data_IF_326696520680
#
_entry.id   IF_326696520680
#
_cell.length_a   1.000
_cell.length_b   1.000
_cell.length_c   1.000
_cell.angle_alpha   90.00
_cell.angle_beta   90.00
_cell.angle_gamma   90.00
#
_symmetry.space_group_name_H-M   'P 1'
#
loop_
_entity.id
_entity.type
_entity.pdbx_description
1 polymer ?
#
# COMPACT_ATOMS: atom_id res chain seq x y z
N UNK A 1 -29.03 -7.71 2.51
CA UNK A 1 -28.21 -6.80 1.70
C UNK A 1 -26.73 -6.74 2.90
N UNK A 2 -26.10 -7.36 2.24
CA UNK A 2 -24.65 -7.73 2.72
C UNK A 2 -23.84 -6.25 3.59
N UNK A 3 -23.94 -5.28 2.61
CA UNK A 3 -23.37 -4.44 3.03
C UNK A 3 -22.21 -3.97 1.63
N UNK A 4 -22.89 -4.69 0.08
CA UNK A 4 -21.93 -4.70 -0.99
C UNK A 4 -22.16 -3.05 -1.29
N UNK A 5 -21.36 -2.76 -2.24
CA UNK A 5 -21.55 -1.34 -3.05
C UNK A 5 -21.99 -2.41 -4.53
N UNK A 6 -22.62 -2.26 -5.36
CA UNK A 6 -22.63 -2.71 -6.63
C UNK A 6 -22.56 -1.58 -7.43
N UNK A 7 -21.79 -1.51 -8.77
CA UNK A 7 -21.63 -0.63 -9.51
C UNK A 7 -21.41 -1.32 -11.12
N UNK A 8 -21.78 -0.31 -12.43
CA UNK A 8 -22.26 -0.81 -13.19
C UNK A 8 -20.68 -1.25 -13.91
N UNK A 9 -20.81 -2.37 -15.11
CA UNK A 9 -19.32 -2.91 -15.36
C UNK A 9 -19.66 -3.37 -16.63
N UNK A 10 -18.81 -3.37 -17.90
CA UNK A 10 -19.33 -3.76 -19.09
C UNK A 10 -19.29 -5.16 -19.41
N UNK A 11 -20.04 -5.64 -20.04
CA UNK A 11 -20.45 -7.19 -20.22
C UNK A 11 -21.09 -7.91 -19.41
N UNK A 12 -21.12 -7.56 -18.04
CA UNK A 12 -21.49 -8.29 -17.36
C UNK A 12 -23.18 -7.65 -16.46
N UNK A 13 -23.31 -6.44 -16.87
CA UNK A 13 -24.41 -5.08 -16.60
C UNK A 13 -23.81 -4.86 -15.16
N UNK A 14 -23.41 -5.59 -14.12
CA UNK A 14 -22.71 -5.15 -12.64
C UNK A 14 -21.46 -5.82 -12.27
N UNK A 15 -20.85 -5.28 -10.81
CA UNK A 15 -19.79 -6.00 -10.26
C UNK A 15 -20.09 -5.27 -8.90
N UNK A 16 -20.62 -6.20 -7.82
CA UNK A 16 -20.70 -6.49 -6.57
C UNK A 16 -19.43 -6.24 -5.72
N UNK A 17 -18.91 -4.98 -5.30
CA UNK A 17 -17.51 -5.06 -4.25
C UNK A 17 -18.37 -5.14 -2.72
N UNK A 18 -17.65 -6.78 -2.52
CA UNK A 18 -17.74 -6.95 -1.54
C UNK A 18 -17.04 -6.70 0.22
N UNK A 19 -17.71 -6.42 1.35
CA UNK A 19 -17.13 -6.07 2.28
C UNK A 19 -16.24 -6.89 2.71
N UNK A 20 -15.34 -6.35 3.66
CA UNK A 20 -14.03 -8.07 3.98
C UNK A 20 -14.90 -9.03 4.49
N UNK A 21 -14.44 -10.49 4.09
CA UNK A 21 -14.71 -12.04 4.77
C UNK A 21 -15.89 -12.21 3.98
N UNK A 22 -16.14 -11.33 2.78
CA UNK A 22 -16.95 -11.91 1.56
C UNK A 22 -16.88 -12.44 0.06
N UNK A 23 -17.71 -13.25 -0.43
CA UNK A 23 -17.26 -13.37 -1.87
C UNK A 23 -18.32 -13.90 -2.72
N UNK A 24 -18.29 -13.80 -3.76
CA UNK A 24 -19.40 -14.17 -4.59
C UNK A 24 -20.05 -13.02 -5.54
N UNK A 25 -20.88 -13.39 -6.54
CA UNK A 25 -21.22 -11.95 -7.31
C UNK A 25 -22.45 -11.52 -6.85
N UNK A 26 -23.00 -11.48 -5.60
CA UNK A 26 -23.85 -11.12 -4.43
C UNK A 26 -23.13 -11.03 -3.25
N UNK A 27 -22.01 -10.88 -3.17
CA UNK A 27 -21.26 -10.89 -1.45
C UNK A 27 -21.60 -12.00 -0.23
N UNK A 28 -22.59 -12.94 -1.19
CA UNK A 28 -23.53 -13.96 -0.37
C UNK A 28 -22.33 -14.96 0.35
N UNK A 29 -21.12 -15.37 -0.14
CA UNK A 29 -20.03 -16.28 0.63
C UNK A 29 -19.47 -15.41 1.75
N UNK A 30 -18.86 -16.80 2.33
CA UNK A 30 -18.39 -16.50 3.51
C UNK A 30 -16.65 -16.66 2.92
N UNK A 31 -15.78 -15.84 3.32
CA UNK A 31 -14.50 -15.94 2.77
C UNK A 31 -13.84 -16.53 4.42
N UNK A 32 -12.93 -17.14 4.71
CA UNK A 32 -11.78 -17.56 5.96
C UNK A 32 -10.56 -16.86 4.86
N UNK A 33 -10.30 -15.22 5.29
CA UNK A 33 -9.27 -14.59 4.86
C UNK A 33 -7.49 -15.33 5.39
N UNK A 34 -7.20 -15.52 4.91
CA UNK A 34 -5.63 -16.27 4.95
C UNK A 34 -4.86 -15.56 4.55
N UNK A 35 -4.95 -14.72 2.92
CA UNK A 35 -4.20 -13.84 2.60
C UNK A 35 -5.00 -12.52 1.60
N UNK A 36 -4.89 -11.78 2.41
CA UNK A 36 -5.81 -10.48 1.94
C UNK A 36 -5.04 -10.44 -0.04
N UNK A 37 -5.83 -10.00 -0.91
CA UNK A 37 -5.76 -9.57 -1.90
C UNK A 37 -6.40 -8.69 -2.57
N UNK A 38 -5.88 -7.30 -2.74
CA UNK A 38 -6.51 -6.19 -3.71
C UNK A 38 -6.02 -6.21 -5.15
N UNK A 39 -7.47 -5.80 -5.28
CA UNK A 39 -7.58 -5.67 -6.95
C UNK A 39 -7.44 -4.50 -7.44
N UNK A 40 -7.29 -4.22 -8.71
CA UNK A 40 -6.77 -2.43 -9.25
C UNK A 40 -8.40 -1.93 -9.15
N UNK A 41 -8.26 -0.69 -9.15
CA UNK A 41 -9.65 0.19 -8.92
C UNK A 41 -10.17 -0.14 -10.32
N UNK A 42 -11.57 -0.62 -10.20
CA UNK A 42 -12.99 -0.77 -10.96
C UNK A 42 -13.57 0.73 -10.18
N UNK A 43 -13.98 1.25 -11.62
CA UNK A 43 -14.93 2.38 -12.04
C UNK A 43 -14.54 3.32 -11.16
N UNK A 44 -13.30 3.85 -10.45
CA UNK A 44 -12.37 4.82 -9.41
C UNK A 44 -12.32 4.32 -7.86
N UNK A 45 -13.19 2.60 -7.51
CA UNK A 45 -13.09 2.56 -6.58
C UNK A 45 -12.06 1.28 -6.23
N UNK A 46 -11.33 1.44 -5.19
CA UNK A 46 -9.94 0.33 -5.12
C UNK A 46 -10.44 -0.25 -4.01
N UNK A 47 -9.87 -1.80 -4.02
CA UNK A 47 -10.02 -2.52 -2.69
C UNK A 47 -8.89 -2.03 -1.60
N UNK A 48 -9.22 -1.63 -0.66
CA UNK A 48 -7.88 -1.59 0.38
C UNK A 48 -8.76 -1.45 1.82
N UNK A 49 -7.79 -2.04 2.81
CA UNK A 49 -7.61 -1.96 3.99
C UNK A 49 -7.39 -1.14 5.02
N UNK A 50 -8.35 -0.24 5.76
CA UNK A 50 -7.74 1.10 7.05
C UNK A 50 -7.86 0.50 7.92
N UNK A 51 -7.06 1.43 8.76
CA UNK A 51 -6.89 0.76 10.31
C UNK A 51 -6.41 1.72 11.08
N UNK A 52 -7.14 2.47 12.11
CA UNK A 52 -7.18 3.50 12.72
C UNK A 52 -5.22 3.01 13.44
N UNK A 53 -4.79 4.39 13.29
CA UNK A 53 -3.63 4.67 14.23
C UNK A 53 -4.06 4.81 15.58
N UNK A 54 -3.58 4.09 16.42
CA UNK A 54 -4.19 4.52 18.12
C UNK A 54 -3.49 5.71 18.78
N UNK A 55 -2.43 6.38 17.73
CA UNK A 55 -1.44 7.40 18.22
C UNK A 55 -1.25 8.83 17.05
N UNK A 56 -1.18 9.22 17.38
CA UNK A 56 -0.37 10.39 16.54
C UNK A 56 1.68 9.98 16.15
N UNK A 57 1.81 9.60 15.09
CA UNK A 57 3.29 9.64 14.68
C UNK A 57 3.81 10.93 14.82
N UNK A 58 4.57 11.70 16.26
CA UNK A 58 5.21 12.95 16.48
C UNK A 58 6.71 12.20 15.93
N UNK A 59 7.21 11.66 16.29
CA UNK A 59 8.52 11.47 16.49
C UNK A 59 9.33 10.05 15.55
N UNK A 60 8.74 9.03 15.80
CA UNK A 60 9.35 7.86 14.91
C UNK A 60 7.91 6.94 14.98
N UNK A 61 8.14 6.13 13.71
CA UNK A 61 7.52 4.89 13.53
C UNK A 61 8.12 3.70 13.05
N UNK A 62 7.42 2.45 12.64
CA UNK A 62 8.12 1.61 11.76
C UNK A 62 6.67 1.06 11.47
N UNK A 63 6.48 0.59 9.90
CA UNK A 63 5.44 -0.22 9.40
C UNK A 63 6.91 -1.36 8.80
N UNK A 64 6.02 -2.63 9.46
CA UNK A 64 6.14 -3.71 8.20
C UNK A 64 5.21 -4.71 7.93
N UNK A 65 5.14 -5.16 6.99
CA UNK A 65 4.49 -5.41 5.70
C UNK A 65 4.78 -6.40 5.17
N UNK A 66 4.18 -7.41 4.70
CA UNK A 66 4.50 -8.61 3.19
C UNK A 66 3.42 -8.51 2.33
N UNK A 67 4.37 -8.53 1.26
CA UNK A 67 3.20 -8.10 -0.52
C UNK A 67 3.70 -9.35 -1.10
N UNK A 68 2.99 -9.69 -2.09
CA UNK A 68 3.05 -10.42 -3.39
C UNK A 68 2.78 -9.68 -4.93
N UNK A 69 3.65 -9.42 -5.48
CA UNK A 69 3.05 -8.89 -6.66
C UNK A 69 2.62 -9.70 -7.55
N UNK A 70 1.64 -9.39 -8.00
CA UNK A 70 0.90 -9.50 -9.43
C UNK A 70 1.85 -10.07 -10.49
N UNK A 71 2.47 -8.72 -11.21
CA UNK A 71 3.59 -8.73 -11.63
C UNK A 71 4.63 -7.64 -11.34
N UNK A 72 5.74 -7.80 -12.62
CA UNK A 72 6.78 -7.01 -12.16
C UNK A 72 6.52 -5.35 -12.74
N UNK A 73 6.03 -5.37 -13.41
CA UNK A 73 5.40 -4.55 -14.43
C UNK A 73 4.83 -3.92 -13.90
N UNK A 74 3.86 -3.82 -12.65
CA UNK A 74 2.80 -3.23 -12.30
C UNK A 74 3.47 -1.63 -11.71
N UNK A 75 2.28 -0.78 -11.26
CA UNK A 75 2.53 0.54 -10.40
C UNK A 75 1.08 0.36 -9.58
N UNK A 76 1.29 -0.02 -8.22
CA UNK A 76 0.73 -0.05 -7.11
C UNK A 76 1.08 0.98 -6.11
N UNK A 77 0.57 1.19 -5.31
CA UNK A 77 0.29 2.08 -3.81
C UNK A 77 -0.06 1.04 -2.97
N UNK A 78 0.84 0.61 -2.15
CA UNK A 78 1.08 -0.84 -1.00
C UNK A 78 1.14 -0.23 0.43
N UNK A 79 0.94 1.02 0.82
CA UNK A 79 0.86 1.63 1.90
C UNK A 79 1.06 2.89 1.98
N UNK A 80 -0.32 3.68 3.05
CA UNK A 80 -0.18 4.85 2.82
C UNK A 80 -0.82 5.53 3.95
N UNK A 81 -0.33 6.37 4.83
CA UNK A 81 -0.19 7.37 6.00
C UNK A 81 -0.28 8.36 5.91
N UNK A 82 -1.27 9.10 6.18
CA UNK A 82 -1.56 10.45 5.68
C UNK A 82 -2.70 11.26 7.12
N UNK A 83 -3.12 12.67 6.89
CA UNK A 83 -3.89 13.34 7.63
C UNK A 83 -5.13 13.42 7.04
N UNK A 84 -6.33 13.44 8.04
CA UNK A 84 -7.47 13.17 8.08
C UNK A 84 -8.27 14.30 7.02
N UNK A 85 -7.66 15.09 6.01
CA UNK A 85 -7.79 16.18 5.18
C UNK A 85 -7.41 15.19 3.61
N UNK A 86 -8.02 16.29 2.90
CA UNK A 86 -7.83 16.55 1.25
C UNK A 86 -6.20 16.50 1.23
N UNK A 87 -5.85 15.57 0.56
CA UNK A 87 -4.69 14.82 0.47
C UNK A 87 -4.03 15.69 -1.41
N UNK A 88 -2.85 16.61 -1.06
CA UNK A 88 -2.29 16.95 -2.09
C UNK A 88 -0.76 16.44 -2.27
N UNK A 89 0.07 17.38 -3.12
CA UNK A 89 1.23 16.96 -3.18
C UNK A 89 2.07 17.52 -2.09
N UNK A 90 1.79 18.64 -1.33
CA UNK A 90 2.57 19.18 -0.36
C UNK A 90 1.91 19.02 1.30
N UNK A 91 0.91 18.48 1.40
CA UNK A 91 0.23 17.54 2.88
C UNK A 91 1.57 16.71 3.39
N UNK A 92 1.84 16.21 4.91
CA UNK A 92 2.36 15.52 5.36
C UNK A 92 1.81 14.26 4.98
N UNK A 93 2.72 13.17 4.29
CA UNK A 93 2.38 11.79 4.18
C UNK A 93 3.61 10.75 3.82
N UNK A 94 3.31 9.10 4.13
CA UNK A 94 4.34 8.38 3.95
C UNK A 94 3.62 7.70 3.03
N UNK A 95 4.09 6.99 1.87
CA UNK A 95 3.50 5.91 0.95
C UNK A 95 4.77 5.12 0.52
N UNK A 96 4.21 3.50 1.16
CA UNK A 96 5.28 2.69 -0.07
C UNK A 96 4.31 1.88 -1.59
N UNK A 97 5.22 2.45 -2.18
CA UNK A 97 4.79 1.79 -3.57
C UNK A 97 5.40 0.92 -4.04
N UNK A 98 4.76 0.15 -5.44
CA UNK A 98 5.70 -0.74 -6.19
C UNK A 98 5.33 0.02 -7.66
N UNK A 99 6.74 0.51 -7.96
CA UNK A 99 6.84 0.57 -9.23
C UNK A 99 7.72 -0.15 -10.01
N UNK A 100 7.48 -1.19 -11.58
CA UNK A 100 8.09 -1.72 -12.21
C UNK A 100 9.93 -2.62 -11.52
N UNK A 101 9.23 -3.26 -10.57
CA UNK A 101 10.46 -4.17 -9.41
C UNK A 101 10.90 -3.30 -8.48
N UNK A 102 10.31 -2.01 -8.53
CA UNK A 102 11.25 -1.58 -7.49
C UNK A 102 10.37 -1.03 -6.31
N UNK A 103 10.75 -1.39 -4.89
CA UNK A 103 9.87 -0.75 -3.84
C UNK A 103 10.29 0.38 -3.40
N UNK A 104 9.69 1.43 -3.07
CA UNK A 104 9.85 2.87 -3.08
C UNK A 104 8.60 3.54 -2.57
N UNK A 105 9.73 3.82 -1.26
CA UNK A 105 9.58 5.12 -0.43
C UNK A 105 9.40 6.36 -0.40
N UNK A 106 8.13 6.72 -0.26
CA UNK A 106 8.15 8.74 -0.53
C UNK A 106 7.28 9.13 0.49
N UNK A 107 7.85 10.39 1.09
CA UNK A 107 7.55 11.23 2.14
C UNK A 107 7.33 12.76 2.08
N UNK A 108 6.76 13.07 2.88
CA UNK A 108 6.62 14.57 3.22
C UNK A 108 6.39 15.09 4.28
N UNK A 109 7.50 16.00 4.97
CA UNK A 109 7.21 16.37 5.85
C UNK A 109 7.19 18.04 5.85
N UNK A 110 6.25 18.84 5.33
CA UNK A 110 6.20 19.98 5.12
C UNK A 110 7.09 20.59 3.78
N UNK A 111 8.31 20.08 3.67
CA UNK A 111 9.59 20.70 2.71
C UNK A 111 8.72 20.14 1.32
N UNK A 112 8.35 19.47 0.47
CA UNK A 112 7.85 18.40 -0.25
C UNK A 112 8.49 17.07 -0.57
N UNK A 113 8.26 16.49 -1.44
CA UNK A 113 7.87 14.90 -1.25
C UNK A 113 9.31 14.38 -1.08
N UNK A 114 10.21 13.42 -1.02
CA UNK A 114 11.21 13.35 -0.88
C UNK A 114 11.01 11.71 -1.39
N UNK A 115 11.78 11.19 -2.11
CA UNK A 115 11.70 9.83 -2.51
C UNK A 115 12.91 8.79 -1.96
N UNK A 116 13.09 7.12 -1.74
CA UNK A 116 14.04 6.56 -2.10
C UNK A 116 13.79 4.99 -2.78
N UNK A 117 14.19 4.35 -3.58
CA UNK A 117 14.25 3.40 -4.07
C UNK A 117 14.87 2.17 -3.32
N UNK A 118 14.74 0.73 -3.64
CA UNK A 118 15.33 -0.62 -3.32
C UNK A 118 16.45 0.22 -4.43
N UNK A 119 17.96 -0.78 -3.82
CA UNK A 119 18.87 -0.34 -4.94
C UNK A 119 18.85 -0.97 -6.19
N UNK A 120 18.28 -2.18 -6.56
CA UNK A 120 17.88 -2.74 -7.31
C UNK A 120 16.09 -3.49 -7.88
N UNK A 121 15.38 -3.91 -8.63
CA UNK A 121 14.54 -4.64 -8.35
C UNK A 121 14.66 -5.97 -7.51
N UNK A 122 13.07 -6.03 -7.01
CA UNK A 122 12.86 -7.28 -6.57
C UNK A 122 12.91 -8.62 -7.34
N UNK A 123 13.50 -9.33 -7.05
CA UNK A 123 13.62 -10.71 -8.12
C UNK A 123 11.88 -10.83 -8.24
N UNK A 124 11.84 -11.05 -9.99
CA UNK A 124 10.74 -12.13 -10.34
C UNK A 124 10.38 -13.44 -9.48
N UNK A 125 11.02 -14.23 -8.71
CA UNK A 125 11.22 -15.47 -8.22
C UNK A 125 11.32 -15.25 -6.88
N UNK A 126 10.51 -14.94 -6.01
CA UNK A 126 10.44 -15.03 -4.71
C UNK A 126 10.80 -16.60 -4.00
N UNK A 127 11.80 -16.94 -3.36
CA UNK A 127 12.12 -18.30 -2.87
C UNK A 127 11.04 -18.71 -1.43
N UNK A 128 10.68 -17.15 -0.92
CA UNK A 128 9.98 -16.98 0.37
C UNK A 128 8.12 -17.30 -0.08
N UNK A 129 7.77 -16.87 -1.38
CA UNK A 129 6.67 -16.68 -1.63
C UNK A 129 5.87 -15.08 -1.25
N UNK A 130 6.94 -14.30 -1.30
CA UNK A 130 6.51 -12.71 -1.25
C UNK A 130 7.81 -12.00 -0.56
N UNK A 131 7.77 -10.73 -0.31
CA UNK A 131 8.37 -9.95 -0.02
C UNK A 131 8.32 -9.02 1.44
N UNK A 132 9.25 -8.91 2.31
CA UNK A 132 9.02 -8.24 3.84
C UNK A 132 9.39 -6.59 3.61
N UNK A 133 8.76 -5.92 3.57
CA UNK A 133 8.97 -4.50 3.55
C UNK A 133 9.30 -3.72 5.04
N UNK A 134 10.02 -3.53 5.48
CA UNK A 134 10.40 -2.50 6.26
C UNK A 134 10.53 -1.28 6.15
N UNK A 135 9.85 -0.27 6.38
CA UNK A 135 9.98 1.36 6.60
C UNK A 135 9.85 1.71 7.63
N UNK A 136 10.42 3.27 7.79
CA UNK A 136 10.48 3.78 9.43
C UNK A 136 10.95 5.38 9.02
N UNK A 137 10.48 5.89 9.84
CA UNK A 137 11.27 7.53 10.58
C UNK A 137 11.58 7.29 11.62
N UNK A 138 12.64 8.29 11.89
CA UNK A 138 13.07 9.23 12.98
C UNK A 138 13.64 10.23 12.97
N UNK A 139 12.52 11.56 13.34
CA UNK A 139 12.76 12.45 13.03
C UNK A 139 12.82 13.07 11.93
N UNK A 140 13.58 13.50 10.92
CA UNK A 140 13.72 13.73 9.99
C UNK A 140 13.87 13.05 8.81
N UNK A 141 14.82 11.59 9.16
CA UNK A 141 15.37 10.49 8.70
C UNK A 141 14.50 9.41 8.42
N UNK A 142 14.23 9.48 7.07
CA UNK A 142 13.40 8.04 6.87
C UNK A 142 14.60 6.71 6.32
N UNK A 143 13.93 5.40 6.23
CA UNK A 143 14.65 4.31 5.86
C UNK A 143 13.64 3.33 5.41
N UNK A 144 14.44 2.63 4.01
CA UNK A 144 13.46 1.60 3.82
C UNK A 144 14.27 0.15 3.61
N UNK A 145 13.73 -0.95 3.73
CA UNK A 145 14.59 -2.17 3.53
C UNK A 145 13.40 -2.88 3.13
N UNK A 146 13.78 -4.16 2.22
CA UNK A 146 13.08 -5.18 1.70
C UNK A 146 13.95 -6.32 1.52
N UNK A 147 13.39 -7.13 2.36
CA UNK A 147 13.90 -8.46 2.59
C UNK A 147 15.67 -8.42 3.03
N UNK A 148 16.79 -8.93 2.25
CA UNK A 148 17.80 -8.93 2.65
C UNK A 148 18.48 -7.29 1.45
N UNK A 149 17.90 -6.76 0.85
CA UNK A 149 18.24 -6.01 -0.13
C UNK A 149 19.18 -5.24 0.43
N UNK A 150 19.82 -4.84 1.74
CA UNK A 150 19.82 -3.35 2.14
C UNK A 150 19.16 -2.48 2.61
N UNK A 151 19.63 -1.54 3.55
CA UNK A 151 18.95 -0.10 4.20
C UNK A 151 19.36 0.72 3.50
N UNK A 152 18.01 1.31 2.48
CA UNK A 152 18.33 2.87 2.12
C UNK A 152 17.91 3.97 2.89
N UNK A 153 18.75 4.90 3.37
CA UNK A 153 18.03 6.03 4.07
C UNK A 153 18.04 7.45 3.56
N UNK A 154 17.89 8.17 4.20
CA UNK A 154 17.55 9.30 3.65
C UNK A 154 17.21 10.29 4.55
N UNK A 155 16.92 11.71 4.62
CA UNK A 155 16.57 12.92 5.11
C UNK A 155 16.19 13.99 4.42
N UNK A 156 14.30 14.52 5.16
CA UNK A 156 14.01 15.33 4.65
C UNK A 156 14.70 16.68 5.22
N UNK A 157 14.45 18.09 4.57
CA UNK A 157 14.60 19.29 5.57
C UNK A 157 13.94 19.82 6.58
N UNK A 158 12.75 19.11 6.36
CA UNK A 158 11.33 19.67 7.30
C UNK A 158 11.72 18.88 8.78
#
# INVERSE_FOLDING_TARGET
MFGATCVQYPGSGFLCLCPLGKHGIFCEHDIDIGQASYSSSVAGLSSFSAYLIPATIHHSFELKFRFVPNTMDQIALLAFIGQDYQHDAITDHLAVSFIKGYVVLTWNLGSGPRRIFTPNTISPKSKRGGYTVRVGKSGQQCWLMVDNMGNVTSKSPG
#
